data_IF_275997489336
#
_entry.id   IF_275997489336
#
_cell.length_a   1.000
_cell.length_b   1.000
_cell.length_c   1.000
_cell.angle_alpha   90.00
_cell.angle_beta   90.00
_cell.angle_gamma   90.00
#
_symmetry.space_group_name_H-M   'P 1'
#
loop_
_entity.id
_entity.type
_entity.pdbx_description
1 polymer ?
#
# COMPACT_ATOMS: atom_id res chain seq x y z
N UNK A 1 -2.89 16.13 24.71
CA UNK A 1 -2.83 15.00 24.47
C UNK A 1 -2.53 13.99 25.68
N UNK A 2 -1.48 14.30 26.19
CA UNK A 2 -0.83 14.13 27.19
C UNK A 2 -1.49 14.60 28.57
N UNK A 3 -2.41 15.61 28.73
CA UNK A 3 -3.12 15.42 29.93
C UNK A 3 -4.32 14.97 29.89
N UNK A 4 -5.07 14.28 28.96
CA UNK A 4 -5.46 13.25 28.63
C UNK A 4 -5.51 12.13 28.53
N UNK A 5 -3.47 11.90 29.20
CA UNK A 5 -3.49 10.38 29.41
C UNK A 5 -2.90 9.31 27.93
N UNK A 6 -3.32 10.08 27.07
CA UNK A 6 -2.79 9.89 25.72
C UNK A 6 -1.02 9.54 25.79
N UNK A 7 -0.85 7.96 25.22
CA UNK A 7 0.30 7.94 25.44
C UNK A 7 1.18 7.64 24.06
N UNK A 8 0.64 7.39 23.49
CA UNK A 8 0.90 6.92 21.88
C UNK A 8 -0.24 7.75 20.35
N UNK A 9 0.79 8.63 20.05
CA UNK A 9 -0.04 9.43 18.56
C UNK A 9 0.15 8.85 17.35
N UNK A 10 -1.37 8.05 17.10
CA UNK A 10 -0.77 7.88 15.34
C UNK A 10 -1.82 8.93 14.47
N UNK A 11 -1.09 8.64 13.17
CA UNK A 11 -1.92 9.46 12.12
C UNK A 11 -2.76 8.92 11.46
N UNK A 12 -3.54 8.85 10.07
CA UNK A 12 -3.56 8.24 9.13
C UNK A 12 -2.33 8.19 8.58
N UNK A 13 -1.72 7.38 8.63
CA UNK A 13 0.20 7.08 7.87
C UNK A 13 0.45 7.63 6.59
N UNK A 14 0.23 9.04 6.50
CA UNK A 14 0.19 9.68 5.36
C UNK A 14 1.72 10.47 5.51
N UNK A 15 2.90 10.37 6.54
CA UNK A 15 3.83 10.95 6.12
C UNK A 15 5.54 10.52 4.65
N UNK A 16 4.39 10.40 4.30
CA UNK A 16 4.98 10.28 2.32
C UNK A 16 4.20 10.92 1.49
N UNK A 17 3.24 11.30 1.71
CA UNK A 17 2.16 11.83 0.73
C UNK A 17 3.02 12.74 0.23
N UNK A 18 3.95 13.02 -0.79
CA UNK A 18 4.01 14.23 -1.74
C UNK A 18 5.56 14.57 -1.94
N UNK A 19 6.58 13.22 -1.67
CA UNK A 19 8.08 13.92 -2.29
C UNK A 19 7.56 14.15 -4.17
N UNK A 20 7.41 15.32 -4.22
CA UNK A 20 8.30 15.91 -5.44
C UNK A 20 9.18 15.66 -5.33
N UNK A 21 9.66 15.12 -6.68
CA UNK A 21 10.88 14.67 -6.91
C UNK A 21 11.48 15.48 -7.85
N UNK A 22 11.57 16.82 -7.59
CA UNK A 22 11.49 18.04 -8.34
C UNK A 22 13.46 18.48 -7.17
N UNK A 23 13.61 18.83 -8.88
CA UNK A 23 15.46 19.17 -8.74
C UNK A 23 15.44 20.31 -8.03
N UNK A 24 16.05 20.48 -6.46
CA UNK A 24 16.80 19.65 -5.94
C UNK A 24 15.91 18.41 -5.59
N UNK A 25 16.46 17.23 -5.37
CA UNK A 25 15.50 15.68 -4.79
C UNK A 25 15.52 15.89 -3.41
N UNK A 26 14.34 16.11 -2.71
CA UNK A 26 13.72 16.76 -0.93
C UNK A 26 12.78 16.01 -0.83
N UNK A 27 12.82 15.82 0.70
CA UNK A 27 11.53 14.96 0.88
C UNK A 27 10.87 16.27 2.20
N UNK A 28 9.99 17.55 1.31
CA UNK A 28 9.87 18.67 2.16
C UNK A 28 8.66 17.67 2.78
N UNK A 29 7.70 16.91 2.39
CA UNK A 29 6.43 16.49 3.43
C UNK A 29 6.99 15.99 4.81
N UNK A 30 7.86 15.05 4.52
CA UNK A 30 8.24 14.63 5.72
C UNK A 30 9.54 15.58 6.64
N UNK A 31 10.08 16.35 5.70
CA UNK A 31 10.60 17.51 6.44
C UNK A 31 9.34 18.31 7.44
N UNK A 32 8.32 18.49 7.09
CA UNK A 32 7.38 19.36 7.56
C UNK A 32 6.88 18.11 8.75
N UNK A 33 6.75 17.11 8.95
CA UNK A 33 6.37 16.48 10.36
C UNK A 33 7.94 16.59 11.22
N UNK A 34 9.01 16.70 10.42
CA UNK A 34 10.12 17.26 11.85
C UNK A 34 9.52 17.94 12.76
N UNK A 35 8.55 19.27 12.37
CA UNK A 35 8.56 19.95 13.74
C UNK A 35 7.71 19.48 14.63
N UNK A 36 6.86 18.72 14.31
CA UNK A 36 5.61 17.74 15.11
C UNK A 36 6.87 16.17 15.78
N UNK A 37 7.34 16.27 15.06
CA UNK A 37 7.98 14.72 15.56
C UNK A 37 8.92 15.35 16.90
N UNK A 38 9.74 16.46 16.74
CA UNK A 38 10.29 17.46 17.38
C UNK A 38 9.86 18.14 18.86
N UNK A 39 8.30 18.04 18.69
CA UNK A 39 7.91 18.27 19.84
C UNK A 39 6.90 17.21 20.84
N UNK A 40 7.08 15.85 20.09
CA UNK A 40 6.34 14.57 20.77
C UNK A 40 7.83 14.03 21.33
N UNK A 41 9.11 14.31 20.74
CA UNK A 41 10.33 13.91 21.51
C UNK A 41 10.28 14.74 22.82
N UNK A 42 10.80 15.94 22.69
CA UNK A 42 10.67 16.68 24.00
C UNK A 42 9.63 16.61 24.71
N UNK A 43 8.10 16.74 24.60
CA UNK A 43 6.97 16.20 25.29
C UNK A 43 6.66 14.37 26.13
N UNK A 44 8.26 13.55 25.60
CA UNK A 44 8.08 12.20 25.86
C UNK A 44 6.82 11.23 25.23
N UNK A 45 5.89 11.92 24.15
CA UNK A 45 5.45 11.18 23.51
C UNK A 45 5.80 10.21 22.23
N UNK A 46 5.33 8.70 22.40
CA UNK A 46 5.61 8.24 21.50
C UNK A 46 4.65 8.26 20.27
N UNK A 47 4.73 7.84 18.62
CA UNK A 47 4.54 7.69 17.71
C UNK A 47 4.10 6.54 17.13
N UNK A 48 3.19 5.94 16.64
CA UNK A 48 3.39 4.92 15.69
C UNK A 48 4.32 4.75 14.58
N UNK A 49 4.88 3.23 14.03
CA UNK A 49 5.60 3.81 13.37
C UNK A 49 5.00 3.43 11.51
N UNK A 50 5.37 4.53 10.84
CA UNK A 50 5.21 4.99 9.88
C UNK A 50 5.57 3.82 8.37
N UNK A 51 4.68 3.25 7.82
CA UNK A 51 4.93 2.33 6.78
C UNK A 51 4.51 3.63 5.19
N UNK A 52 3.92 2.84 4.52
CA UNK A 52 3.47 3.80 2.98
C UNK A 52 2.69 3.30 2.68
N UNK A 53 1.65 4.64 2.27
CA UNK A 53 0.72 5.12 2.15
C UNK A 53 0.52 5.83 0.52
N UNK A 54 -0.47 5.16 -1.03
CA UNK A 54 -0.87 3.57 -0.73
C UNK A 54 0.84 2.75 -0.45
N UNK A 55 0.70 1.72 -0.18
CA UNK A 55 1.37 0.41 -0.27
C UNK A 55 2.40 0.46 -1.36
N UNK A 56 1.24 0.38 -2.83
CA UNK A 56 1.93 0.02 -4.25
C UNK A 56 1.93 1.54 -5.04
N UNK A 57 2.47 2.22 -4.29
CA UNK A 57 2.41 3.52 -5.47
C UNK A 57 3.47 3.64 -6.07
N UNK A 58 3.37 4.09 -6.98
CA UNK A 58 4.63 4.01 -7.98
C UNK A 58 6.51 4.86 -8.00
N UNK A 59 5.70 6.07 -7.12
CA UNK A 59 7.17 6.38 -6.42
C UNK A 59 8.31 6.07 -6.16
N UNK A 60 7.39 5.03 -4.87
CA UNK A 60 8.29 4.08 -4.17
C UNK A 60 9.86 3.83 -4.72
N UNK A 61 9.24 3.66 -6.24
CA UNK A 61 10.49 2.74 -6.81
C UNK A 61 11.86 3.98 -7.11
N UNK A 62 11.58 5.14 -7.18
CA UNK A 62 12.61 6.28 -7.71
C UNK A 62 13.34 6.55 -6.20
N UNK A 63 12.26 6.86 -5.00
CA UNK A 63 12.89 6.95 -3.58
C UNK A 63 13.62 6.37 -3.11
N UNK A 64 13.40 4.77 -3.60
CA UNK A 64 14.80 3.57 -2.85
C UNK A 64 15.33 3.47 -4.31
N UNK A 65 15.47 4.38 -5.13
CA UNK A 65 16.74 4.08 -5.88
C UNK A 65 17.20 5.49 -5.50
N UNK A 66 16.86 6.24 -4.92
CA UNK A 66 17.72 7.52 -4.39
C UNK A 66 18.11 7.26 -3.60
N UNK A 67 17.61 6.14 -2.50
CA UNK A 67 18.08 5.96 -1.15
C UNK A 67 19.50 5.59 -1.23
N UNK A 68 19.03 3.99 -1.68
CA UNK A 68 19.92 3.20 -2.58
C UNK A 68 21.47 3.63 -3.49
N UNK A 69 21.11 4.38 -4.23
CA UNK A 69 21.92 4.58 -5.21
C UNK A 69 22.29 3.93 -6.45
N UNK A 70 20.49 3.02 -6.73
CA UNK A 70 20.62 1.90 -7.42
C UNK A 70 19.35 1.58 -7.93
N UNK A 71 19.48 1.41 -9.13
CA UNK A 71 17.79 1.46 -9.99
C UNK A 71 17.35 0.31 -9.02
N UNK A 72 15.42 0.77 -9.51
CA UNK A 72 15.05 -0.79 -8.84
C UNK A 72 14.25 -1.09 -9.90
N UNK A 73 14.70 -2.77 -10.20
CA UNK A 73 14.26 -2.95 -11.57
C UNK A 73 12.40 -3.42 -11.17
N UNK A 74 11.53 -2.29 -11.23
CA UNK A 74 10.22 -2.51 -11.25
C UNK A 74 9.57 -2.27 -12.55
N UNK A 75 8.92 -3.72 -12.93
CA UNK A 75 8.51 -3.47 -14.52
C UNK A 75 7.04 -3.43 -14.24
N UNK A 76 6.40 -3.83 -13.57
CA UNK A 76 5.08 -4.31 -13.55
C UNK A 76 4.17 -3.04 -13.31
N UNK A 77 3.11 -2.17 -14.01
CA UNK A 77 2.52 -1.41 -13.18
C UNK A 77 0.95 -1.60 -13.27
N UNK A 78 0.17 -0.92 -12.69
CA UNK A 78 -1.37 -0.35 -12.57
C UNK A 78 -1.59 0.90 -13.01
N UNK A 79 -3.12 1.18 -13.20
CA UNK A 79 -3.63 2.33 -12.73
C UNK A 79 -2.51 3.73 -13.71
N UNK A 80 -2.69 3.34 -14.76
CA UNK A 80 -1.34 4.27 -15.93
C UNK A 80 -0.09 4.44 -15.64
N UNK A 81 0.89 3.40 -14.76
CA UNK A 81 1.37 3.99 -14.04
C UNK A 81 1.63 4.86 -12.86
N UNK A 82 0.52 5.10 -12.36
CA UNK A 82 0.49 5.86 -10.72
C UNK A 82 0.37 4.57 -9.52
N UNK A 83 0.43 3.48 -10.06
CA UNK A 83 0.81 2.20 -8.89
C UNK A 83 1.47 1.09 -9.59
N UNK A 84 2.26 0.44 -8.71
CA UNK A 84 2.74 -0.94 -8.77
C UNK A 84 2.12 -1.67 -8.83
N UNK A 85 1.85 -3.06 -9.63
CA UNK A 85 1.21 -4.27 -9.79
C UNK A 85 1.49 -4.84 -8.22
N UNK A 86 0.58 -5.49 -7.53
CA UNK A 86 0.96 -6.00 -5.92
C UNK A 86 1.74 -7.50 -5.91
N UNK A 87 1.78 -8.07 -7.75
CA UNK A 87 2.45 -9.03 -8.03
C UNK A 87 3.93 -8.76 -7.76
N UNK A 88 4.34 -7.51 -8.22
CA UNK A 88 5.67 -6.85 -8.45
C UNK A 88 6.87 -7.20 -7.22
N UNK A 89 7.32 -9.11 -7.60
CA UNK A 89 8.72 -9.18 -6.38
C UNK A 89 9.54 -7.60 -5.77
N UNK A 90 9.59 -6.98 -6.52
CA UNK A 90 10.46 -5.55 -6.02
C UNK A 90 9.56 -4.82 -5.07
N UNK A 91 8.65 -4.92 -4.80
CA UNK A 91 7.63 -3.58 -4.32
C UNK A 91 8.12 -3.71 -2.60
N UNK A 92 8.04 -5.47 -2.15
CA UNK A 92 8.51 -4.79 -0.52
C UNK A 92 9.70 -4.74 -0.27
N UNK A 93 10.40 -5.24 -1.74
CA UNK A 93 11.62 -4.12 -1.04
C UNK A 93 11.74 -2.96 -1.04
N UNK A 94 11.10 -2.07 -2.23
CA UNK A 94 10.93 -0.87 -2.31
C UNK A 94 10.58 -0.13 -1.44
N UNK A 95 9.55 -0.47 -0.61
CA UNK A 95 8.87 0.19 0.52
C UNK A 95 9.78 -0.18 1.90
N UNK A 96 10.50 -1.38 1.65
CA UNK A 96 11.14 -1.48 3.07
C UNK A 96 12.36 -0.50 3.09
N UNK A 97 12.96 -0.53 2.12
CA UNK A 97 14.24 0.94 1.77
C UNK A 97 13.58 2.04 2.64
N UNK A 98 12.16 2.50 1.92
CA UNK A 98 11.80 3.69 2.42
C UNK A 98 11.26 3.66 4.16
N UNK A 99 10.94 2.57 4.46
CA UNK A 99 10.61 2.45 5.96
C UNK A 99 12.04 2.40 7.01
N UNK A 100 12.67 1.48 6.38
CA UNK A 100 14.21 1.58 7.14
C UNK A 100 14.71 3.69 7.34
N UNK A 101 14.64 3.80 5.88
CA UNK A 101 15.23 5.12 5.68
C UNK A 101 14.39 6.46 7.20
N UNK A 102 13.26 6.19 7.48
CA UNK A 102 12.37 6.90 8.27
C UNK A 102 13.03 6.26 9.82
N UNK A 103 13.06 5.06 9.60
CA UNK A 103 13.24 4.52 10.68
C UNK A 103 14.67 4.70 11.45
N UNK A 104 15.65 4.82 10.86
CA UNK A 104 16.97 5.39 11.60
C UNK A 104 17.14 7.30 11.20
N UNK A 105 15.80 7.84 11.00
CA UNK A 105 15.34 9.38 11.13
C UNK A 105 14.52 9.40 12.65
N UNK A 106 13.69 8.19 12.82
CA UNK A 106 12.65 8.90 14.08
C UNK A 106 12.31 7.52 14.23
N UNK A 107 13.01 6.36 14.25
CA UNK A 107 12.79 4.98 14.99
C UNK A 107 12.87 5.10 16.66
N UNK A 108 13.00 5.73 17.20
CA UNK A 108 14.05 6.26 18.51
C UNK A 108 12.51 7.16 19.11
N UNK A 109 11.52 7.64 18.56
CA UNK A 109 10.06 7.80 18.58
C UNK A 109 9.21 7.14 18.58
N UNK A 110 9.36 5.64 17.37
CA UNK A 110 8.51 4.65 17.47
C UNK A 110 7.99 4.21 18.66
N UNK A 111 6.64 3.29 18.81
CA UNK A 111 6.35 3.08 19.84
C UNK A 111 7.04 1.58 19.80
N UNK A 112 7.78 0.93 20.88
CA UNK A 112 8.25 -0.44 20.88
C UNK A 112 6.93 -1.32 21.87
N UNK A 113 6.43 -2.42 21.40
CA UNK A 113 5.77 -2.97 22.14
C UNK A 113 6.41 -3.86 23.28
N UNK A 114 5.76 -4.50 24.64
CA UNK A 114 6.38 -5.22 25.61
C UNK A 114 7.90 -5.85 24.84
N UNK A 115 7.46 -6.92 24.11
CA UNK A 115 8.54 -7.89 23.04
C UNK A 115 9.91 -7.07 22.59
N UNK A 116 9.90 -5.92 22.50
CA UNK A 116 10.66 -5.15 22.30
C UNK A 116 10.60 -4.91 20.37
N UNK A 117 9.54 -5.14 19.73
CA UNK A 117 8.83 -4.89 18.52
C UNK A 117 8.52 -3.64 18.36
N UNK A 118 8.60 -3.25 17.21
CA UNK A 118 8.03 -2.03 16.51
C UNK A 118 7.17 -2.12 15.42
N UNK A 119 6.29 -1.66 16.15
CA UNK A 119 5.20 -2.03 14.93
C UNK A 119 5.14 -0.71 13.78
N UNK A 120 5.31 -0.90 12.39
CA UNK A 120 4.96 -0.09 11.37
C UNK A 120 3.99 -0.33 10.82
N UNK A 121 2.75 0.50 10.88
CA UNK A 121 1.46 0.74 10.24
C UNK A 121 2.00 0.97 8.42
N UNK A 122 1.16 0.20 7.56
CA UNK A 122 1.17 0.21 6.11
C UNK A 122 -0.42 0.59 6.18
N UNK A 123 -0.06 0.98 5.81
CA UNK A 123 -2.33 1.61 5.21
C UNK A 123 -2.45 0.81 3.54
N UNK A 124 -3.26 0.14 3.78
CA UNK A 124 -4.05 -0.47 2.38
C UNK A 124 -5.42 -0.23 2.32
N UNK A 125 -5.67 0.89 1.26
CA UNK A 125 -7.13 1.66 1.10
C UNK A 125 -7.84 0.62 0.64
N UNK A 126 -7.36 -0.35 0.14
CA UNK A 126 -8.08 -1.50 -0.83
C UNK A 126 -9.34 -2.01 0.29
N UNK A 127 -8.82 -1.92 1.87
CA UNK A 127 -10.18 -2.44 2.67
C UNK A 127 -11.25 -1.05 2.66
N UNK A 128 -11.01 -0.14 3.05
CA UNK A 128 -11.59 1.24 3.26
C UNK A 128 -12.56 1.45 2.14
N UNK A 129 -11.91 1.52 0.91
CA UNK A 129 -12.71 1.93 -0.65
C UNK A 129 -13.90 0.61 -0.85
N UNK A 130 -13.19 -0.98 -0.58
CA UNK A 130 -14.43 -1.60 -0.95
C UNK A 130 -15.51 -1.84 0.14
N UNK A 131 -15.14 -1.42 1.43
CA UNK A 131 -16.34 -1.64 2.28
C UNK A 131 -17.27 -0.23 2.65
N UNK A 132 -16.39 0.79 2.75
CA UNK A 132 -17.31 2.06 3.23
C UNK A 132 -17.68 2.78 1.83
N UNK A 133 -17.48 2.85 0.37
CA UNK A 133 -16.65 3.79 -0.49
C UNK A 133 -17.30 3.11 -1.44
N UNK A 134 -17.76 1.13 -1.44
CA UNK A 134 -17.69 0.80 -2.22
C UNK A 134 -17.33 0.72 -3.81
N UNK A 135 -15.96 1.15 -3.97
CA UNK A 135 -15.48 1.49 -4.94
C UNK A 135 -13.67 0.19 -4.81
N UNK A 136 -13.77 0.19 -6.08
CA UNK A 136 -12.68 -0.55 -5.67
C UNK A 136 -11.19 -0.29 -7.76
N UNK A 137 -9.88 -0.26 -6.94
CA UNK A 137 -8.94 0.16 -7.96
C UNK A 137 -8.96 -1.31 -9.00
N UNK A 138 -8.66 -0.92 -10.25
CA UNK A 138 -8.17 -1.98 -11.23
C UNK A 138 -6.86 -2.78 -10.45
N UNK A 139 -7.13 -4.21 -10.39
CA UNK A 139 -5.86 -4.79 -10.25
C UNK A 139 -5.04 -5.22 -11.27
N UNK A 140 -4.95 -4.81 -12.20
CA UNK A 140 -4.54 -5.40 -13.25
C UNK A 140 -4.17 -6.36 -13.43
N UNK A 141 -3.77 -7.18 -15.14
CA UNK A 141 -3.95 -8.52 -15.82
C UNK A 141 -2.73 -8.86 -14.93
N UNK A 142 -1.69 -9.01 -14.42
CA UNK A 142 -0.47 -9.35 -13.45
C UNK A 142 -1.50 -9.96 -12.01
N UNK A 143 -2.18 -9.14 -11.94
CA UNK A 143 -2.78 -9.60 -10.28
C UNK A 143 -3.84 -10.46 -10.76
N UNK A 144 -4.70 -10.24 -11.92
CA UNK A 144 -5.77 -11.80 -12.16
C UNK A 144 -4.94 -12.46 -12.25
N UNK A 145 -3.42 -12.41 -13.53
CA UNK A 145 -2.93 -13.77 -13.49
C UNK A 145 -3.17 -14.84 -12.40
N UNK A 146 -2.15 -13.71 -10.97
CA UNK A 146 -1.70 -14.39 -9.68
C UNK A 146 -3.03 -14.97 -9.21
N UNK A 147 -3.98 -13.92 -9.41
CA UNK A 147 -5.27 -14.77 -8.89
C UNK A 147 -5.69 -15.86 -9.33
N UNK A 148 -6.02 -15.73 -10.87
CA UNK A 148 -5.88 -17.47 -11.59
C UNK A 148 -5.05 -18.33 -10.41
N UNK A 149 -3.97 -17.81 -10.57
CA UNK A 149 -2.86 -19.41 -10.43
C UNK A 149 -3.00 -19.66 -9.08
N UNK A 150 -3.88 -18.56 -7.90
CA UNK A 150 -3.78 -19.21 -6.85
C UNK A 150 -5.42 -19.64 -6.65
N UNK A 151 -6.36 -19.23 -7.35
CA UNK A 151 -7.51 -20.02 -7.46
C UNK A 151 -7.19 -21.93 -7.87
N UNK A 152 -6.40 -21.97 -9.07
CA UNK A 152 -5.61 -23.45 -9.85
C UNK A 152 -5.16 -23.88 -8.29
N UNK A 153 -4.06 -23.63 -7.38
CA UNK A 153 -3.78 -24.21 -6.35
C UNK A 153 -4.91 -24.69 -5.44
N UNK A 154 -5.45 -23.89 -5.00
CA UNK A 154 -6.37 -24.06 -4.30
C UNK A 154 -7.56 -24.76 -4.42
N UNK A 155 -7.92 -25.06 -5.32
CA UNK A 155 -9.35 -25.84 -6.07
C UNK A 155 -8.64 -26.77 -6.81
N UNK A 156 -7.81 -26.72 -7.25
CA UNK A 156 -7.34 -27.94 -8.12
C UNK A 156 -7.65 -27.91 -9.45
N UNK A 157 -8.97 -27.84 -9.88
CA UNK A 157 -9.80 -28.32 -11.16
C UNK A 157 -11.08 -27.27 -10.99
N UNK A 158 -10.76 -27.13 -12.00
CA UNK A 158 -12.36 -25.75 -12.51
C UNK A 158 -13.56 -26.03 -12.11
N UNK A 159 -13.92 -27.78 -11.95
CA UNK A 159 -14.91 -28.32 -11.89
C UNK A 159 -15.52 -28.21 -10.10
N UNK A 160 -14.37 -28.26 -9.37
CA UNK A 160 -14.14 -27.92 -7.61
C UNK A 160 -14.71 -26.83 -7.35
N UNK A 161 -13.55 -25.88 -8.10
CA UNK A 161 -13.73 -23.98 -7.58
C UNK A 161 -15.35 -23.53 -8.42
N UNK A 162 -16.18 -23.74 -9.36
CA UNK A 162 -17.17 -23.76 -9.97
C UNK A 162 -18.45 -24.88 -8.80
N UNK A 163 -18.27 -25.60 -8.63
CA UNK A 163 -19.11 -26.45 -7.15
C UNK A 163 -18.68 -25.54 -5.70
N UNK A 164 -17.75 -25.14 -5.70
CA UNK A 164 -17.68 -23.92 -4.17
C UNK A 164 -18.14 -23.06 -4.55
N UNK A 165 -18.43 -22.35 -5.35
CA UNK A 165 -18.69 -21.09 -6.02
C UNK A 165 -20.46 -21.25 -6.91
N UNK A 166 -20.83 -21.96 -6.88
CA UNK A 166 -22.10 -21.78 -7.77
C UNK A 166 -21.61 -21.41 -9.06
N UNK A 167 -20.99 -21.13 -9.71
CA UNK A 167 -20.71 -21.13 -11.16
C UNK A 167 -20.27 -21.68 -12.11
N UNK A 168 -20.00 -22.08 -13.30
CA UNK A 168 -19.84 -22.59 -14.26
C UNK A 168 -18.76 -22.29 -15.75
N UNK A 169 -17.44 -21.71 -14.96
CA UNK A 169 -16.21 -21.37 -15.79
C UNK A 169 -15.55 -22.65 -16.34
N UNK A 170 -15.94 -22.77 -18.11
CA UNK A 170 -15.06 -23.72 -18.73
C UNK A 170 -13.43 -23.74 -18.39
N UNK A 171 -12.83 -22.86 -17.87
CA UNK A 171 -11.28 -22.65 -17.13
C UNK A 171 -10.95 -22.03 -16.20
N UNK A 172 -9.71 -21.78 -15.60
CA UNK A 172 -9.37 -20.82 -14.86
C UNK A 172 -9.42 -19.50 -15.88
N UNK A 173 -8.65 -19.51 -16.55
CA UNK A 173 -8.46 -18.19 -17.66
C UNK A 173 -9.52 -17.76 -17.47
N UNK A 174 -10.99 -18.10 -17.92
CA UNK A 174 -12.35 -17.42 -17.59
C UNK A 174 -12.40 -16.76 -16.63
N UNK A 175 -11.68 -16.86 -15.32
CA UNK A 175 -12.14 -16.35 -14.43
C UNK A 175 -11.65 -14.56 -14.35
N UNK A 176 -12.46 -13.95 -14.54
CA UNK A 176 -11.81 -11.91 -14.32
C UNK A 176 -12.79 -11.64 -13.04
N UNK A 177 -11.97 -11.17 -12.03
CA UNK A 177 -12.86 -10.53 -11.24
C UNK A 177 -13.11 -9.24 -11.50
N UNK A 178 -12.82 -8.68 -12.15
CA UNK A 178 -13.02 -6.73 -13.03
C UNK A 178 -13.93 -7.42 -14.09
N UNK A 179 -14.74 -8.33 -14.91
CA UNK A 179 -15.64 -8.49 -16.04
C UNK A 179 -16.93 -7.44 -15.99
N UNK A 180 -17.07 -7.75 -15.22
CA UNK A 180 -18.56 -6.59 -14.71
C UNK A 180 -18.50 -5.52 -13.98
N UNK A 181 -17.08 -4.97 -14.15
CA UNK A 181 -16.91 -3.91 -13.60
C UNK A 181 -17.93 -2.21 -13.73
N UNK A 182 -18.36 -2.14 -12.87
CA UNK A 182 -19.57 -0.55 -13.33
C UNK A 182 -18.37 0.58 -12.61
N UNK A 183 -17.84 1.48 -13.98
CA UNK A 183 -16.92 2.94 -13.55
C UNK A 183 -17.96 3.59 -12.39
N UNK A 184 -17.17 3.93 -11.57
CA UNK A 184 -17.49 4.96 -10.92
C UNK A 184 -18.09 5.98 -10.97
N UNK A 185 -18.95 7.20 -10.31
CA UNK A 185 -19.11 8.32 -10.01
C UNK A 185 -18.70 9.27 -10.93
N UNK A 186 -17.32 9.49 -10.80
CA UNK A 186 -15.82 10.15 -11.24
C UNK A 186 -15.68 9.42 -12.72
N UNK A 187 -16.33 8.43 -13.49
CA UNK A 187 -15.82 8.18 -15.13
C UNK A 187 -14.60 7.84 -15.14
N UNK A 188 -14.23 6.61 -15.00
CA UNK A 188 -13.64 5.59 -15.45
C UNK A 188 -11.95 5.87 -15.14
N UNK A 189 -11.51 6.91 -14.70
CA UNK A 189 -9.72 6.55 -14.63
C UNK A 189 -9.30 5.75 -13.79
N UNK A 190 -9.81 5.53 -12.08
CA UNK A 190 -8.90 4.87 -11.65
C UNK A 190 -10.03 3.58 -10.62
N UNK A 191 -11.27 3.86 -10.70
CA UNK A 191 -12.08 3.46 -10.07
C UNK A 191 -13.24 2.76 -10.49
N UNK A 192 -14.19 1.72 -9.91
CA UNK A 192 -14.90 0.87 -10.25
C UNK A 192 -15.97 0.24 -8.99
N UNK A 193 -17.34 0.01 -8.98
CA UNK A 193 -17.85 -0.50 -8.36
C UNK A 193 -18.21 -1.72 -8.90
N UNK A 194 -18.79 -3.02 -7.69
CA UNK A 194 -19.62 -3.90 -8.21
C UNK A 194 -20.66 -3.98 -8.75
N UNK A 195 -21.04 -4.57 -9.51
CA UNK A 195 -22.52 -4.82 -10.21
C UNK A 195 -23.68 -4.77 -8.89
N UNK A 196 -24.61 -4.15 -8.78
CA UNK A 196 -25.60 -4.56 -7.85
C UNK A 196 -26.17 -5.70 -7.60
#
# INVERSE_FOLDING_TARGET
MMDCGINVMASTSMPWLYDDMRNPKSNYQGDAFKYVLDVARREGMVVEGWGTYPFDRANVRDIAAWITGKPIPITQYTLGKSAISLTEPMLPFANSVAWLHQFHRWGDLYLQVERGDVPISVEDTRGWMRQDVNVRYPMGEQTIGAFREWVRKKYRTIEAANKAWGSSFNSFDEIDPEIDRVPNRFGHRWEYTDPK
#
